data_IF_026586273058
#
_entry.id   IF_026586273058
#
_cell.length_a   1.000
_cell.length_b   1.000
_cell.length_c   1.000
_cell.angle_alpha   90.00
_cell.angle_beta   90.00
_cell.angle_gamma   90.00
#
_symmetry.space_group_name_H-M   'P 1'
#
loop_
_entity.id
_entity.type
_entity.pdbx_description
1 polymer ?
#
# COMPACT_ATOMS: atom_id res chain seq x y z
N UNK A 1 36.06 41.95 -20.82
CA UNK A 1 34.97 41.99 -19.40
C UNK A 1 34.00 40.81 -19.56
N UNK A 2 35.17 39.34 -18.94
CA UNK A 2 36.06 38.95 -17.99
C UNK A 2 35.03 38.88 -16.62
N UNK A 3 34.78 37.37 -16.36
CA UNK A 3 35.84 36.29 -16.83
C UNK A 3 35.54 35.39 -15.36
N UNK A 4 35.18 33.94 -16.55
CA UNK A 4 35.52 32.53 -15.78
C UNK A 4 35.80 32.32 -14.98
N UNK A 5 36.69 31.70 -13.67
CA UNK A 5 37.80 31.01 -13.55
C UNK A 5 37.29 29.01 -13.42
N UNK A 6 38.32 28.91 -13.51
CA UNK A 6 39.24 27.51 -14.11
C UNK A 6 39.52 26.46 -13.08
N UNK A 7 39.00 25.32 -13.54
CA UNK A 7 40.03 24.07 -12.81
C UNK A 7 41.38 24.01 -13.37
N UNK A 8 42.28 23.51 -12.40
CA UNK A 8 43.71 22.78 -12.31
C UNK A 8 43.91 22.08 -11.19
N UNK A 9 44.09 20.69 -11.54
CA UNK A 9 44.89 19.90 -10.90
C UNK A 9 46.38 20.03 -10.70
N UNK A 10 47.09 20.04 -9.25
CA UNK A 10 48.17 19.41 -9.64
C UNK A 10 48.15 18.30 -7.86
N UNK A 11 48.89 17.26 -8.60
CA UNK A 11 49.59 15.89 -7.69
C UNK A 11 50.95 16.63 -7.38
N UNK A 12 51.66 16.28 -6.54
CA UNK A 12 53.09 15.44 -5.98
C UNK A 12 53.42 15.64 -5.17
N UNK A 13 53.65 14.22 -4.66
CA UNK A 13 54.11 13.46 -3.63
C UNK A 13 55.19 13.93 -2.28
N UNK A 14 54.87 13.59 -1.58
CA UNK A 14 56.37 12.99 -0.31
C UNK A 14 57.03 13.79 0.15
N UNK A 15 57.59 13.73 1.30
CA UNK A 15 58.71 13.50 2.56
C UNK A 15 58.04 14.14 3.82
N UNK A 16 58.68 13.79 4.69
CA UNK A 16 58.86 12.52 5.72
C UNK A 16 59.44 13.30 7.33
N UNK A 17 59.21 12.45 8.35
CA UNK A 17 59.18 12.88 9.40
C UNK A 17 59.32 13.86 10.36
N UNK A 18 58.83 13.71 11.68
CA UNK A 18 59.52 14.24 13.23
C UNK A 18 58.45 15.37 13.10
N UNK A 19 57.46 15.68 14.73
CA UNK A 19 57.92 14.83 16.08
C UNK A 19 56.52 14.51 16.62
N UNK A 20 56.32 13.50 17.15
CA UNK A 20 55.71 12.77 18.09
C UNK A 20 56.11 12.96 19.53
N UNK A 21 55.52 14.30 20.25
CA UNK A 21 55.52 13.81 21.46
C UNK A 21 55.30 15.43 22.47
N UNK A 22 53.65 15.67 22.35
CA UNK A 22 53.32 16.45 22.98
C UNK A 22 51.36 16.80 23.00
N UNK A 23 50.93 15.69 23.33
CA UNK A 23 49.28 15.45 22.79
C UNK A 23 48.65 14.36 24.22
N UNK A 24 49.02 14.11 25.16
CA UNK A 24 48.46 13.34 26.10
C UNK A 24 47.89 13.90 27.38
N UNK A 25 47.82 15.34 27.43
CA UNK A 25 47.59 15.94 28.57
C UNK A 25 46.07 16.35 28.93
N UNK A 26 45.61 16.95 27.38
CA UNK A 26 44.24 17.89 26.86
C UNK A 26 43.39 16.88 26.43
N UNK A 27 43.58 16.14 26.56
CA UNK A 27 42.13 14.90 26.12
C UNK A 27 41.08 14.44 27.09
N UNK A 28 41.40 14.80 28.63
CA UNK A 28 41.11 13.85 29.86
C UNK A 28 40.60 15.13 30.70
N UNK A 29 40.46 16.48 30.04
CA UNK A 29 39.78 16.92 30.72
C UNK A 29 38.48 17.53 30.28
N UNK A 30 37.99 16.92 29.19
CA UNK A 30 37.14 17.17 27.62
C UNK A 30 35.76 16.18 27.94
N UNK A 31 35.84 15.58 28.76
CA UNK A 31 34.87 14.37 28.45
C UNK A 31 34.03 13.73 29.72
N UNK A 32 34.27 15.67 30.55
CA UNK A 32 33.49 14.99 32.38
C UNK A 32 32.27 16.11 32.57
N UNK A 33 32.32 17.29 31.09
CA UNK A 33 30.99 18.14 30.79
C UNK A 33 29.66 18.11 29.93
N UNK A 34 30.02 16.70 29.39
CA UNK A 34 28.92 16.63 28.18
C UNK A 34 27.91 15.33 28.79
N UNK A 35 27.46 15.27 30.11
CA UNK A 35 27.07 14.21 30.67
C UNK A 35 25.59 14.52 30.74
N UNK A 36 24.86 16.10 30.60
CA UNK A 36 23.52 16.29 30.84
C UNK A 36 22.99 17.34 29.55
N UNK A 37 23.05 17.10 28.28
CA UNK A 37 22.12 17.89 27.45
C UNK A 37 21.03 16.19 27.54
N UNK A 38 20.45 16.89 28.45
CA UNK A 38 18.56 15.86 28.28
C UNK A 38 18.33 16.36 26.55
N UNK A 39 18.35 15.48 25.77
CA UNK A 39 17.98 15.50 24.32
C UNK A 39 16.34 15.30 24.24
N UNK A 40 16.15 16.59 24.16
CA UNK A 40 14.45 17.07 24.34
C UNK A 40 13.80 16.24 23.26
N UNK A 41 13.21 14.80 23.24
CA UNK A 41 12.68 14.03 22.35
C UNK A 41 11.64 14.79 21.68
N UNK A 42 11.66 15.49 20.61
CA UNK A 42 10.57 15.99 19.79
C UNK A 42 9.69 14.88 19.61
N UNK A 43 8.40 15.22 20.20
CA UNK A 43 6.96 13.92 19.93
C UNK A 43 6.06 14.49 19.05
N UNK A 44 5.97 13.59 18.60
CA UNK A 44 4.83 14.50 17.19
C UNK A 44 3.87 14.58 17.78
N UNK A 45 2.45 16.06 17.41
CA UNK A 45 1.87 16.52 17.98
C UNK A 45 0.99 17.19 16.58
N UNK A 46 -0.10 17.74 16.95
CA UNK A 46 -1.35 17.62 16.22
C UNK A 46 -0.86 19.04 15.31
N UNK A 47 -0.05 19.81 16.09
CA UNK A 47 0.58 21.02 15.26
C UNK A 47 1.28 20.86 14.76
N UNK A 48 2.34 19.98 15.25
CA UNK A 48 3.74 19.33 14.09
C UNK A 48 3.32 19.32 13.02
N UNK A 49 2.28 18.22 12.82
CA UNK A 49 2.10 16.92 12.14
C UNK A 49 1.19 18.56 11.08
N UNK A 50 0.11 19.61 11.26
CA UNK A 50 -0.34 20.54 10.36
C UNK A 50 0.89 21.23 10.16
N UNK A 51 1.79 22.08 10.71
CA UNK A 51 3.19 22.34 10.54
C UNK A 51 4.06 21.69 9.24
N UNK A 52 3.81 20.69 9.11
CA UNK A 52 4.37 19.78 8.42
C UNK A 52 4.05 19.06 7.31
N UNK A 53 2.12 19.67 6.78
CA UNK A 53 1.51 19.20 5.78
C UNK A 53 2.17 18.98 4.83
N UNK A 54 3.00 19.82 3.66
CA UNK A 54 3.46 19.20 2.96
C UNK A 54 4.50 18.00 2.39
N UNK A 55 5.02 17.35 3.54
CA UNK A 55 5.36 16.14 3.79
C UNK A 55 4.96 15.07 3.83
N UNK A 56 3.78 14.71 3.59
CA UNK A 56 2.19 14.19 3.54
C UNK A 56 1.47 14.12 1.70
N UNK A 57 1.97 12.65 1.68
CA UNK A 57 0.83 12.29 0.26
C UNK A 57 0.20 11.54 1.09
N UNK A 58 -1.06 11.41 0.71
CA UNK A 58 -2.05 10.66 1.69
C UNK A 58 -3.44 10.74 0.96
N UNK A 59 -2.99 9.07 0.19
CA UNK A 59 -4.02 8.77 -1.39
C UNK A 59 -5.51 8.21 -0.67
N UNK A 60 -6.53 8.66 -1.40
CA UNK A 60 -7.92 8.63 -1.40
C UNK A 60 -8.01 7.10 -1.89
N UNK A 61 -7.52 6.87 -2.59
CA UNK A 61 -7.79 5.27 -3.47
C UNK A 61 -5.98 4.98 -3.39
N UNK A 62 -5.93 4.51 -2.25
CA UNK A 62 -3.89 3.64 -2.06
C UNK A 62 -4.47 2.13 -2.97
N UNK A 63 -3.31 1.90 -3.91
CA UNK A 63 -3.40 0.93 -4.74
C UNK A 63 -1.91 0.10 -4.83
N UNK A 64 -1.64 -1.33 -5.03
CA UNK A 64 -0.66 -1.34 -5.19
C UNK A 64 -0.66 -1.57 -6.72
N UNK A 65 0.67 -1.88 -7.33
CA UNK A 65 0.89 -2.46 -8.17
C UNK A 65 1.44 -3.74 -8.59
N UNK A 66 0.97 -4.92 -9.02
CA UNK A 66 1.76 -6.67 -9.54
C UNK A 66 2.41 -6.18 -10.63
N UNK A 67 3.64 -6.87 -9.86
CA UNK A 67 5.13 -6.41 -11.14
C UNK A 67 4.76 -6.99 -12.39
N UNK A 68 3.93 -7.83 -12.64
CA UNK A 68 3.18 -8.02 -13.75
C UNK A 68 2.13 -7.71 -14.18
N UNK A 69 1.46 -6.68 -13.69
CA UNK A 69 -0.36 -6.26 -13.98
C UNK A 69 0.26 -5.78 -15.08
N UNK A 70 -1.31 -5.47 -15.71
CA UNK A 70 -1.42 -4.87 -16.99
C UNK A 70 -0.95 -3.26 -16.89
N UNK A 71 -1.66 -2.62 -15.92
CA UNK A 71 -0.96 -0.73 -15.27
C UNK A 71 0.65 -1.07 -15.91
N UNK A 72 1.47 -1.92 -15.14
CA UNK A 72 3.16 -1.78 -15.57
C UNK A 72 3.10 -2.36 -16.78
N UNK A 73 2.71 -2.75 -17.87
CA UNK A 73 2.83 -3.34 -18.59
C UNK A 73 2.72 -2.20 -19.77
N UNK A 74 1.18 -1.09 -19.50
CA UNK A 74 1.08 -0.23 -20.11
C UNK A 74 1.65 1.19 -20.03
N UNK A 75 2.29 1.29 -18.68
CA UNK A 75 3.57 2.25 -18.27
C UNK A 75 4.97 2.30 -19.06
N UNK A 76 5.22 0.72 -19.16
CA UNK A 76 6.60 0.87 -19.90
C UNK A 76 6.38 0.56 -21.13
N UNK A 77 4.97 0.10 -22.12
CA UNK A 77 5.18 0.09 -23.55
C UNK A 77 4.53 1.69 -24.08
N UNK A 78 4.06 2.10 -23.21
CA UNK A 78 4.04 4.03 -23.06
C UNK A 78 5.19 4.94 -22.91
N UNK A 79 6.24 4.22 -22.40
CA UNK A 79 7.30 4.87 -21.73
C UNK A 79 6.67 6.06 -21.02
N UNK A 80 5.90 5.80 -20.21
CA UNK A 80 5.15 6.64 -18.85
C UNK A 80 6.24 6.56 -18.32
N UNK A 81 6.84 5.10 -17.39
CA UNK A 81 6.85 5.10 -16.10
C UNK A 81 8.20 5.93 -15.96
N UNK A 82 9.03 6.58 -17.04
CA UNK A 82 9.74 7.96 -16.84
C UNK A 82 9.52 8.64 -15.77
N UNK A 83 8.54 8.91 -15.71
CA UNK A 83 7.58 10.16 -14.71
C UNK A 83 7.41 9.81 -13.95
N UNK A 84 7.47 8.65 -13.07
CA UNK A 84 7.18 8.24 -11.75
C UNK A 84 8.48 7.34 -11.36
N UNK A 85 8.70 7.00 -9.80
CA UNK A 85 9.67 6.20 -9.01
C UNK A 85 8.66 5.17 -8.08
N UNK A 86 9.28 4.11 -8.30
CA UNK A 86 8.36 2.83 -7.96
C UNK A 86 9.34 2.23 -6.37
N UNK A 87 9.00 1.65 -6.09
CA UNK A 87 9.39 0.78 -4.55
C UNK A 87 8.72 -0.60 -4.75
N UNK A 88 9.22 -1.50 -4.64
CA UNK A 88 9.02 -2.97 -4.27
C UNK A 88 8.28 -2.74 -3.03
N UNK A 89 7.52 -3.40 -2.39
CA UNK A 89 6.72 -3.68 -1.07
C UNK A 89 7.99 -4.53 -0.48
N UNK A 90 7.95 -4.06 0.90
CA UNK A 90 8.65 -4.71 1.05
C UNK A 90 9.01 -6.47 2.06
N UNK A 91 7.25 -6.50 2.32
CA UNK A 91 6.99 -7.35 3.07
C UNK A 91 5.25 -7.70 2.76
N UNK A 92 5.07 -9.09 2.30
CA UNK A 92 3.46 -9.27 2.70
C UNK A 92 3.80 -9.83 4.13
N UNK A 93 2.56 -9.47 5.17
CA UNK A 93 2.68 -10.01 5.94
C UNK A 93 1.33 -10.82 6.23
N UNK A 94 0.56 -11.68 7.47
CA UNK A 94 0.15 -12.25 7.59
C UNK A 94 0.07 -13.33 8.87
N UNK A 95 -1.52 -12.69 9.77
CA UNK A 95 -1.62 -12.89 11.29
C UNK A 95 -2.16 -14.33 11.36
N UNK A 96 -1.94 -15.00 12.09
CA UNK A 96 -2.26 -16.33 12.53
C UNK A 96 -2.38 -16.35 13.94
N UNK A 97 -2.59 -17.04 14.99
CA UNK A 97 -2.76 -17.54 16.53
C UNK A 97 -2.12 -15.84 17.07
N UNK A 98 -2.62 -14.98 16.86
CA UNK A 98 -2.14 -13.86 17.30
C UNK A 98 -1.06 -13.04 17.07
N UNK A 99 -0.31 -13.83 16.43
CA UNK A 99 1.03 -13.40 15.86
C UNK A 99 1.22 -13.03 14.16
N UNK A 100 1.51 -11.55 14.18
CA UNK A 100 2.00 -11.20 12.89
C UNK A 100 3.09 -11.47 12.51
N UNK A 101 3.50 -11.88 11.05
CA UNK A 101 4.79 -12.94 10.56
C UNK A 101 4.45 -12.20 8.92
N UNK A 102 5.90 -12.40 8.77
CA UNK A 102 6.54 -12.05 7.07
C UNK A 102 6.07 -13.32 6.42
N UNK A 103 5.63 -13.36 4.79
CA UNK A 103 5.10 -14.36 4.35
C UNK A 103 6.15 -14.81 3.61
N UNK A 104 6.92 -15.69 3.41
CA UNK A 104 8.24 -16.49 2.44
C UNK A 104 7.88 -16.14 1.24
N UNK A 105 8.17 -15.14 0.39
CA UNK A 105 8.00 -14.97 -1.19
C UNK A 105 9.29 -15.55 -2.08
N UNK A 106 10.09 -15.96 -1.81
CA UNK A 106 11.19 -16.96 -2.34
C UNK A 106 11.52 -18.14 -1.80
N UNK A 107 11.95 -18.77 -2.76
CA UNK A 107 12.57 -20.45 -2.55
C UNK A 107 13.48 -20.19 -1.11
N UNK A 108 14.11 -19.22 -1.02
CA UNK A 108 15.17 -19.06 0.18
C UNK A 108 14.70 -18.73 1.53
N UNK A 109 13.21 -17.51 1.12
CA UNK A 109 12.59 -17.47 2.43
C UNK A 109 11.82 -18.79 3.08
N UNK A 110 11.16 -19.13 2.17
CA UNK A 110 10.65 -20.77 2.19
C UNK A 110 11.32 -21.36 3.48
N UNK A 111 12.81 -21.96 2.94
CA UNK A 111 13.79 -22.45 3.79
C UNK A 111 14.54 -21.72 4.95
N UNK A 112 14.40 -20.51 5.21
CA UNK A 112 14.83 -19.81 5.52
C UNK A 112 14.03 -20.16 7.31
N UNK A 113 12.94 -19.69 6.87
CA UNK A 113 11.43 -19.69 7.66
C UNK A 113 11.56 -21.05 8.47
N UNK A 114 11.88 -20.38 9.90
CA UNK A 114 11.04 -21.48 10.98
C UNK A 114 9.85 -21.52 11.44
N UNK A 115 9.21 -20.97 11.35
CA UNK A 115 7.65 -21.56 11.59
C UNK A 115 7.14 -22.66 10.85
N UNK A 116 7.64 -22.64 9.79
CA UNK A 116 7.02 -23.75 8.70
C UNK A 116 7.86 -25.54 8.71
N UNK A 117 7.45 -26.30 8.76
CA UNK A 117 8.04 -27.50 9.08
C UNK A 117 8.57 -27.68 7.61
N UNK A 118 9.31 -28.65 7.72
CA UNK A 118 10.30 -28.94 6.21
C UNK A 118 8.84 -29.84 5.26
N UNK A 119 8.22 -30.70 6.05
CA UNK A 119 6.71 -31.39 5.49
C UNK A 119 6.18 -30.45 4.43
N UNK A 120 5.77 -29.17 5.94
CA UNK A 120 4.67 -28.18 5.55
C UNK A 120 5.49 -27.04 3.98
N UNK A 121 6.73 -26.91 4.47
CA UNK A 121 7.48 -26.26 3.02
C UNK A 121 7.11 -27.30 1.45
N UNK A 122 7.20 -28.71 1.96
CA UNK A 122 6.96 -29.72 0.50
C UNK A 122 5.67 -29.16 -0.14
N UNK A 123 4.89 -29.44 0.80
CA UNK A 123 3.56 -29.04 0.26
C UNK A 123 3.06 -27.74 -0.20
N UNK A 124 3.75 -26.93 0.36
CA UNK A 124 3.36 -25.60 -0.24
C UNK A 124 4.15 -25.58 -1.13
N UNK A 125 4.99 -25.83 -1.34
CA UNK A 125 5.84 -25.65 -2.91
C UNK A 125 5.42 -27.02 -4.06
N UNK A 126 4.74 -27.77 -3.41
CA UNK A 126 4.12 -28.69 -4.66
C UNK A 126 2.69 -28.29 -5.09
N UNK A 127 2.08 -27.47 -3.93
CA UNK A 127 0.61 -26.72 -4.21
C UNK A 127 0.80 -25.07 -5.54
N UNK A 128 1.91 -24.52 -4.79
CA UNK A 128 2.19 -23.56 -5.88
C UNK A 128 2.84 -23.70 -6.85
N UNK A 129 3.20 -24.68 -7.40
CA UNK A 129 4.05 -25.60 -8.48
C UNK A 129 2.20 -25.89 -9.33
N UNK A 130 1.81 -26.83 -8.66
CA UNK A 130 0.85 -27.31 -9.46
C UNK A 130 -0.36 -26.04 -9.84
N UNK A 131 -0.72 -24.82 -8.93
CA UNK A 131 -1.36 -23.86 -9.48
C UNK A 131 -0.54 -23.29 -10.50
N UNK A 132 0.58 -22.72 -10.31
CA UNK A 132 1.25 -21.92 -11.48
C UNK A 132 1.38 -22.65 -12.96
N UNK A 133 1.58 -23.92 -13.06
CA UNK A 133 2.08 -24.61 -14.04
C UNK A 133 0.11 -25.26 -15.00
N UNK A 134 -0.67 -25.62 -13.93
CA UNK A 134 -1.89 -25.85 -14.46
C UNK A 134 -3.44 -24.77 -14.86
N UNK A 135 -3.15 -23.64 -14.00
CA UNK A 135 -3.87 -22.47 -14.53
C UNK A 135 -5.10 -23.41 -14.17
N UNK A 136 -6.38 -22.46 -14.07
CA UNK A 136 -7.55 -22.09 -13.57
C UNK A 136 -8.65 -23.20 -14.33
N UNK A 137 -8.40 -23.43 -15.82
CA UNK A 137 -9.18 -23.82 -17.10
C UNK A 137 -8.05 -25.32 -17.37
N UNK A 138 -7.27 -25.79 -16.49
CA UNK A 138 -7.07 -26.95 -16.26
C UNK A 138 -7.97 -28.26 -15.98
N UNK A 139 -8.10 -29.34 -16.86
CA UNK A 139 -8.42 -31.04 -15.94
C UNK A 139 -8.71 -30.93 -14.87
N UNK A 140 -7.72 -30.65 -13.87
CA UNK A 140 -7.15 -30.61 -12.59
C UNK A 140 -8.57 -30.20 -12.13
N UNK A 141 -8.61 -28.91 -12.62
CA UNK A 141 -9.94 -28.07 -12.06
C UNK A 141 -11.38 -28.14 -12.15
N UNK A 142 -11.66 -28.93 -13.53
CA UNK A 142 -12.76 -29.41 -14.13
C UNK A 142 -14.10 -29.51 -12.58
N UNK A 143 -13.28 -30.38 -11.82
CA UNK A 143 -14.37 -31.03 -10.79
C UNK A 143 -14.98 -30.14 -9.39
N UNK A 144 -14.05 -28.75 -9.71
CA UNK A 144 -14.16 -27.81 -8.89
C UNK A 144 -14.77 -26.23 -9.68
N UNK A 145 -15.39 -26.69 -10.46
CA UNK A 145 -15.96 -25.03 -11.54
C UNK A 145 -16.69 -24.39 -10.25
N UNK A 146 -18.01 -24.82 -10.02
CA UNK A 146 -19.11 -24.62 -9.00
C UNK A 146 -18.43 -24.53 -7.74
N UNK A 147 -16.87 -25.01 -7.05
CA UNK A 147 -16.45 -25.39 -5.63
C UNK A 147 -15.95 -23.90 -5.36
N UNK A 148 -15.32 -23.50 -3.83
CA UNK A 148 -14.79 -22.66 -3.52
C UNK A 148 -13.50 -23.51 -3.47
N UNK A 149 -12.47 -21.83 -3.47
CA UNK A 149 -11.00 -22.39 -3.29
C UNK A 149 -10.63 -23.35 -2.03
N UNK A 150 -10.98 -22.91 -0.89
CA UNK A 150 -11.25 -23.61 0.39
C UNK A 150 -11.71 -25.05 0.04
N UNK A 151 -12.80 -25.12 -0.77
CA UNK A 151 -13.00 -26.50 -0.74
C UNK A 151 -12.11 -27.74 -1.60
N UNK A 152 -11.45 -26.93 -2.59
CA UNK A 152 -10.47 -27.78 -3.23
C UNK A 152 -8.99 -28.12 -2.42
N UNK A 153 -8.92 -26.89 -1.47
CA UNK A 153 -7.38 -27.01 -1.00
C UNK A 153 -8.15 -28.29 0.72
N UNK A 154 -9.20 -28.23 0.70
CA UNK A 154 -9.34 -29.13 1.56
C UNK A 154 -9.40 -30.59 1.29
N UNK A 155 -9.37 -30.80 -0.24
CA UNK A 155 -9.13 -31.93 -0.79
C UNK A 155 -7.43 -32.97 -0.75
N UNK A 156 -6.53 -31.26 -1.19
CA UNK A 156 -4.88 -31.46 -0.48
C UNK A 156 -5.25 -31.75 0.93
N UNK A 157 -4.46 -32.69 1.25
CA UNK A 157 -3.95 -32.60 2.34
C UNK A 157 -3.18 -32.01 3.64
N UNK A 158 -3.47 -30.71 3.21
CA UNK A 158 -2.84 -29.84 4.07
C UNK A 158 -2.75 -29.00 4.90
N UNK A 159 -1.68 -28.58 5.67
CA UNK A 159 -1.88 -28.45 7.27
C UNK A 159 -2.81 -27.07 7.28
N UNK A 160 -3.04 -26.59 8.54
CA UNK A 160 -3.83 -25.53 8.44
C UNK A 160 -2.83 -24.20 8.18
N UNK A 161 -1.50 -23.81 8.85
CA UNK A 161 -0.41 -22.95 8.20
C UNK A 161 -0.57 -22.83 6.49
N UNK A 162 -0.32 -24.03 6.09
CA UNK A 162 -0.07 -24.11 4.65
C UNK A 162 -1.42 -23.38 4.06
N UNK A 163 -2.61 -24.35 4.24
CA UNK A 163 -3.84 -23.40 3.51
C UNK A 163 -3.78 -21.94 4.02
N UNK A 164 -3.68 -21.42 5.31
CA UNK A 164 -3.90 -20.30 5.55
C UNK A 164 -3.04 -19.27 4.73
N UNK A 165 -1.33 -19.71 4.52
CA UNK A 165 -0.15 -19.12 3.62
C UNK A 165 -0.91 -18.75 2.29
N UNK A 166 -1.75 -19.66 1.76
CA UNK A 166 -2.17 -20.23 0.36
C UNK A 166 -3.54 -19.17 0.09
N UNK A 167 -4.58 -19.25 1.06
CA UNK A 167 -5.98 -18.13 1.15
C UNK A 167 -5.17 -17.01 1.47
N UNK A 168 -4.77 -16.91 2.34
CA UNK A 168 -4.55 -15.13 3.04
C UNK A 168 -3.30 -14.00 2.49
N UNK A 169 -2.11 -14.89 2.00
CA UNK A 169 -1.30 -13.76 1.97
C UNK A 169 -0.97 -14.02 0.27
N UNK A 170 -1.54 -15.27 -0.18
CA UNK A 170 -0.97 -15.41 -1.51
C UNK A 170 -2.07 -15.29 -3.02
N UNK A 171 -3.16 -16.05 -2.38
CA UNK A 171 -3.97 -15.37 -3.00
C UNK A 171 -5.20 -14.49 -2.59
N UNK A 172 -5.07 -14.39 -1.11
CA UNK A 172 -5.80 -13.07 -0.83
C UNK A 172 -7.59 -13.41 -0.83
N UNK A 173 -8.04 -14.51 -0.59
CA UNK A 173 -9.04 -15.00 -0.99
C UNK A 173 -9.76 -15.05 0.36
N UNK A 174 -10.87 -15.01 0.31
CA UNK A 174 -12.01 -15.63 1.51
C UNK A 174 -12.60 -17.02 1.42
N UNK A 175 -13.67 -18.11 2.59
CA UNK A 175 -14.75 -18.80 1.91
C UNK A 175 -14.64 -18.56 0.84
N UNK A 176 -15.68 -17.88 0.49
CA UNK A 176 -16.59 -17.60 -0.60
C UNK A 176 -15.90 -17.05 -1.95
N UNK A 177 -14.49 -17.34 -2.04
CA UNK A 177 -13.83 -16.70 -3.10
C UNK A 177 -14.02 -18.34 -3.81
N UNK A 178 -14.10 -18.44 -5.05
CA UNK A 178 -14.74 -19.24 -6.43
C UNK A 178 -13.09 -20.30 -6.57
N UNK A 179 -13.38 -21.75 -6.64
CA UNK A 179 -12.21 -21.93 -6.94
C UNK A 179 -11.10 -21.61 -7.93
N UNK A 180 -11.34 -20.89 -9.29
CA UNK A 180 -11.24 -20.65 -10.42
C UNK A 180 -10.32 -19.18 -9.81
N UNK A 181 -11.16 -18.47 -9.47
CA UNK A 181 -10.71 -17.04 -8.79
C UNK A 181 -9.10 -17.30 -8.02
N UNK A 182 -9.30 -18.45 -6.63
CA UNK A 182 -8.12 -18.37 -6.21
C UNK A 182 -7.12 -18.82 -6.84
N UNK A 183 -6.85 -20.02 -7.94
CA UNK A 183 -6.07 -20.81 -8.84
C UNK A 183 -5.62 -19.26 -9.58
N UNK A 184 -6.23 -18.37 -10.02
CA UNK A 184 -5.98 -17.29 -10.95
C UNK A 184 -5.22 -16.28 -10.39
N UNK A 185 -6.03 -15.58 -9.01
CA UNK A 185 -5.46 -15.37 -8.03
C UNK A 185 -3.26 -15.76 -7.87
N UNK A 186 -3.81 -17.01 -7.57
CA UNK A 186 -2.33 -17.25 -6.81
C UNK A 186 -1.61 -17.47 -8.13
N UNK A 187 -1.40 -17.67 -9.04
CA UNK A 187 -0.86 -17.98 -10.73
C UNK A 187 -0.50 -16.67 -10.61
N UNK A 188 -1.20 -15.85 -10.37
CA UNK A 188 -0.80 -14.07 -11.02
C UNK A 188 -0.19 -13.63 -9.77
N UNK A 189 0.25 -13.79 -8.74
CA UNK A 189 0.84 -13.29 -7.57
C UNK A 189 2.13 -14.37 -7.81
N UNK A 190 2.11 -15.43 -7.98
CA UNK A 190 3.77 -16.39 -7.79
C UNK A 190 4.45 -15.89 -9.60
N UNK A 191 3.61 -15.43 -10.61
CA UNK A 191 4.11 -15.15 -11.95
C UNK A 191 4.97 -13.41 -12.02
N UNK A 192 4.70 -12.79 -10.33
CA UNK A 192 4.94 -11.24 -10.51
C UNK A 192 6.02 -11.65 -9.65
N UNK A 193 6.18 -12.81 -8.79
CA UNK A 193 7.53 -12.15 -7.89
C UNK A 193 8.75 -12.51 -8.64
N UNK A 194 9.95 -11.81 -7.81
CA UNK A 194 11.13 -11.85 -8.30
C UNK A 194 11.13 -10.62 -10.00
N UNK A 195 10.70 -10.17 -10.40
CA UNK A 195 10.72 -8.91 -11.45
C UNK A 195 11.68 -7.79 -10.48
N UNK A 196 10.89 -7.42 -10.16
CA UNK A 196 11.63 -6.07 -9.21
C UNK A 196 12.03 -6.18 -8.21
N UNK A 197 11.78 -6.92 -7.29
CA UNK A 197 11.78 -7.29 -5.75
C UNK A 197 11.78 -8.50 -5.17
N UNK A 198 11.69 -8.88 -4.22
CA UNK A 198 11.30 -10.23 -3.39
C UNK A 198 9.86 -10.75 -3.34
N UNK A 199 8.94 -9.37 -3.72
CA UNK A 199 7.49 -9.47 -3.54
C UNK A 199 6.82 -9.17 -4.78
N UNK A 200 5.60 -9.54 -5.23
CA UNK A 200 5.31 -9.32 -6.03
C UNK A 200 4.78 -7.86 -6.61
N UNK A 201 5.03 -6.71 -5.58
CA UNK A 201 4.21 -5.61 -5.80
C UNK A 201 5.20 -4.24 -6.17
N UNK A 202 4.92 -3.45 -6.36
CA UNK A 202 5.00 -2.02 -6.44
C UNK A 202 4.37 -0.97 -5.61
N UNK A 203 5.02 -0.10 -5.07
CA UNK A 203 4.48 1.34 -4.93
C UNK A 203 4.84 2.69 -5.53
N UNK A 204 3.72 3.27 -6.15
CA UNK A 204 4.29 4.96 -6.90
C UNK A 204 5.10 5.89 -5.65
N UNK A 205 6.05 6.08 -5.38
CA UNK A 205 6.91 6.73 -5.00
C UNK A 205 5.84 8.25 -4.90
N UNK A 206 5.78 8.81 -3.39
CA UNK A 206 4.18 9.82 -3.37
C UNK A 206 2.93 9.39 -3.45
N UNK A 207 2.50 7.71 -3.54
CA UNK A 207 1.43 7.71 -3.44
C UNK A 207 0.87 7.75 -5.06
N UNK A 208 -0.24 6.75 -5.09
CA UNK A 208 -1.12 6.42 -6.27
C UNK A 208 -1.52 7.46 -7.17
N UNK A 209 -1.93 8.73 -6.30
CA UNK A 209 -2.22 10.01 -6.93
C UNK A 209 -1.26 10.26 -7.97
N UNK A 210 0.13 10.07 -8.15
CA UNK A 210 1.09 10.12 -9.27
C UNK A 210 0.67 9.59 -10.74
N UNK A 211 0.16 8.52 -10.60
CA UNK A 211 -0.18 7.65 -12.20
C UNK A 211 -1.35 8.74 -12.70
N UNK A 212 -2.32 9.34 -12.54
CA UNK A 212 -3.24 10.06 -13.06
C UNK A 212 -2.19 11.35 -14.19
N UNK A 213 -1.38 11.75 -12.91
CA UNK A 213 -0.97 12.73 -13.54
C UNK A 213 0.48 12.95 -14.63
N UNK A 214 1.01 11.23 -14.40
CA UNK A 214 1.63 10.61 -15.36
C UNK A 214 1.27 10.50 -16.70
N UNK A 215 -0.19 10.34 -16.69
CA UNK A 215 -1.12 9.76 -18.16
C UNK A 215 -1.58 11.56 -18.41
N UNK A 216 -1.51 12.30 -17.60
CA UNK A 216 -2.05 13.93 -18.15
C UNK A 216 -1.11 14.05 -18.70
N UNK A 217 0.25 14.19 -18.44
CA UNK A 217 1.54 14.67 -18.97
C UNK A 217 1.84 14.00 -20.01
N UNK A 218 1.68 13.15 -20.26
CA UNK A 218 1.65 12.23 -21.79
C UNK A 218 0.85 13.00 -22.35
N UNK A 219 -0.49 13.05 -22.50
CA UNK A 219 -1.36 13.85 -23.43
C UNK A 219 -0.97 15.27 -23.56
N UNK A 220 -0.62 16.00 -22.42
CA UNK A 220 0.05 17.23 -23.00
C UNK A 220 1.29 17.38 -23.86
N UNK A 221 1.99 16.62 -23.63
CA UNK A 221 3.76 16.07 -24.57
C UNK A 221 2.58 16.31 -26.28
N UNK A 222 1.76 15.60 -26.10
CA UNK A 222 0.61 15.39 -28.14
C UNK A 222 0.04 15.65 -27.85
N UNK A 223 -0.24 17.86 -27.43
CA UNK A 223 -0.85 18.62 -27.49
C UNK A 223 -1.90 18.60 -26.75
N UNK A 224 -2.48 17.96 -25.80
CA UNK A 224 -3.94 18.24 -24.88
C UNK A 224 -3.79 19.07 -23.90
N UNK A 225 -4.85 19.81 -24.39
CA UNK A 225 -4.85 20.81 -23.01
C UNK A 225 -5.96 20.82 -21.77
N UNK A 226 -4.93 20.86 -20.70
CA UNK A 226 -5.61 20.89 -18.97
C UNK A 226 -6.30 22.32 -18.83
N UNK A 227 -7.55 22.24 -18.31
CA UNK A 227 -7.81 23.10 -17.64
C UNK A 227 -8.87 23.02 -16.22
N UNK A 228 -7.94 22.91 -15.09
CA UNK A 228 -8.07 22.93 -13.90
C UNK A 228 -8.82 24.21 -13.29
N UNK A 229 -9.72 23.58 -12.03
CA UNK A 229 -10.68 24.53 -11.57
C UNK A 229 -11.87 24.89 -12.77
N UNK A 230 -12.28 23.97 -13.44
CA UNK A 230 -13.16 24.08 -14.83
C UNK A 230 -14.27 23.27 -14.26
N UNK A 231 -15.48 23.53 -14.18
CA UNK A 231 -16.47 22.78 -13.92
C UNK A 231 -17.16 22.74 -14.98
N UNK A 232 -17.81 21.11 -15.58
CA UNK A 232 -18.64 20.91 -17.32
C UNK A 232 -19.98 21.43 -16.14
N UNK A 233 -21.05 21.84 -16.78
CA UNK A 233 -21.53 22.73 -16.29
C UNK A 233 -23.13 21.93 -17.18
N UNK A 234 -23.32 21.48 -18.23
CA UNK A 234 -24.11 20.67 -18.90
C UNK A 234 -23.67 20.12 -20.39
N UNK A 235 -24.31 19.38 -20.94
CA UNK A 235 -24.27 18.90 -22.24
C UNK A 235 -25.19 19.44 -23.48
N UNK A 236 -24.94 19.67 -24.37
CA UNK A 236 -25.55 19.59 -25.56
C UNK A 236 -25.85 18.59 -26.70
N UNK A 237 -26.77 18.06 -26.24
CA UNK A 237 -27.39 16.86 -27.03
C UNK A 237 -28.27 16.97 -28.19
N UNK A 238 -28.07 16.91 -29.50
CA UNK A 238 -28.99 17.04 -30.66
C UNK A 238 -28.72 15.89 -31.82
N UNK A 239 -29.75 15.42 -31.64
CA UNK A 239 -30.06 13.95 -32.74
C UNK A 239 -29.64 12.78 -32.29
N UNK A 240 -29.57 12.35 -30.69
CA UNK A 240 -29.48 11.66 -29.68
C UNK A 240 -27.68 11.12 -29.68
N UNK A 241 -26.74 12.48 -29.99
CA UNK A 241 -25.34 13.11 -30.42
C UNK A 241 -25.01 13.99 -29.12
N UNK A 242 -23.84 13.98 -28.43
CA UNK A 242 -23.55 15.49 -27.62
C UNK A 242 -22.47 15.78 -28.26
N UNK A 243 -23.30 17.44 -29.26
CA UNK A 243 -22.55 17.72 -30.23
C UNK A 243 -21.39 18.90 -29.27
N UNK A 244 -21.52 19.42 -27.93
CA UNK A 244 -20.78 20.57 -27.56
C UNK A 244 -21.17 20.05 -25.64
N UNK A 245 -19.75 20.80 -24.82
CA UNK A 245 -20.15 20.98 -23.27
C UNK A 245 -20.37 22.59 -23.40
N UNK A 246 -20.72 22.89 -22.09
CA UNK A 246 -21.00 23.75 -21.59
C UNK A 246 -20.41 24.22 -20.49
N UNK A 247 -19.55 25.24 -20.21
CA UNK A 247 -18.62 25.38 -19.23
C UNK A 247 -18.90 27.08 -18.66
N UNK A 248 -18.79 27.34 -17.62
CA UNK A 248 -19.48 28.99 -17.78
C UNK A 248 -20.14 29.66 -18.85
N UNK A 249 -19.68 30.73 -19.47
CA UNK A 249 -19.99 31.48 -20.64
C UNK A 249 -19.80 30.72 -21.78
N UNK A 250 -19.11 29.86 -22.04
CA UNK A 250 -18.14 29.05 -23.11
C UNK A 250 -19.06 27.76 -23.68
N UNK A 251 -19.50 27.83 -24.95
CA UNK A 251 -20.02 26.65 -25.80
C UNK A 251 -18.74 25.88 -26.29
N UNK A 252 -17.81 24.64 -25.75
CA UNK A 252 -17.01 24.05 -26.66
C UNK A 252 -18.00 22.63 -27.35
N UNK A 253 -17.59 22.76 -28.61
CA UNK A 253 -17.70 21.71 -29.71
C UNK A 253 -16.91 20.21 -29.23
N UNK A 254 -17.44 19.45 -29.76
CA UNK A 254 -16.62 18.06 -29.71
C UNK A 254 -17.46 16.96 -30.14
N UNK A 255 -16.43 16.01 -30.31
CA UNK A 255 -17.10 14.50 -30.93
C UNK A 255 -17.05 13.82 -30.22
N UNK A 256 -16.61 13.60 -28.82
CA UNK A 256 -16.27 12.51 -28.17
C UNK A 256 -16.28 13.42 -26.61
N UNK A 257 -17.38 12.74 -25.73
CA UNK A 257 -16.93 12.63 -24.43
C UNK A 257 -16.53 12.09 -23.45
N UNK A 258 -15.95 11.98 -22.43
CA UNK A 258 -14.78 11.37 -21.59
C UNK A 258 -15.06 11.75 -20.76
N UNK A 259 -15.71 11.30 -19.08
CA UNK A 259 -16.29 12.05 -18.34
C UNK A 259 -16.51 11.61 -16.79
N UNK A 260 -15.53 11.83 -15.73
CA UNK A 260 -15.59 10.27 -15.11
C UNK A 260 -16.82 10.72 -14.25
N UNK A 261 -17.19 9.77 -13.09
CA UNK A 261 -18.19 9.73 -12.42
C UNK A 261 -18.74 10.97 -11.50
N UNK A 262 -19.79 11.15 -11.13
CA UNK A 262 -20.01 12.41 -10.62
C UNK A 262 -20.38 13.68 -11.16
N UNK A 263 -19.87 14.00 -12.28
CA UNK A 263 -19.78 14.97 -13.09
C UNK A 263 -21.08 15.16 -14.73
N UNK A 264 -21.93 13.42 -14.66
CA UNK A 264 -22.97 13.84 -15.32
C UNK A 264 -24.13 14.16 -14.73
N UNK A 265 -25.12 14.84 -15.53
CA UNK A 265 -26.54 15.18 -15.05
C UNK A 265 -26.95 13.57 -14.47
N UNK A 266 -28.19 13.83 -13.43
CA UNK A 266 -29.01 12.32 -12.82
C UNK A 266 -29.89 12.23 -14.41
N UNK A 267 -30.11 12.62 -15.48
CA UNK A 267 -30.48 12.31 -16.52
C UNK A 267 -30.33 11.19 -17.35
N UNK A 268 -28.77 11.60 -17.83
CA UNK A 268 -27.87 10.51 -18.40
C UNK A 268 -27.54 9.43 -17.67
N UNK A 269 -27.25 9.69 -16.15
CA UNK A 269 -27.05 8.17 -15.34
C UNK A 269 -27.84 7.00 -14.87
N UNK A 270 -27.85 6.00 -14.75
CA UNK A 270 -29.10 5.35 -14.76
C UNK A 270 -28.87 5.04 -13.09
N UNK A 271 -27.80 5.02 -12.05
CA UNK A 271 -28.02 5.28 -11.23
C UNK A 271 -27.05 6.36 -10.18
N UNK A 272 -27.50 7.27 -9.04
CA UNK A 272 -26.34 7.66 -8.51
C UNK A 272 -25.67 6.14 -7.67
N UNK A 273 -24.56 6.21 -8.04
CA UNK A 273 -23.95 4.87 -7.56
C UNK A 273 -23.70 4.21 -6.00
N UNK A 274 -23.56 3.19 -5.75
CA UNK A 274 -23.37 2.81 -4.58
C UNK A 274 -22.14 3.55 -3.43
N UNK A 275 -22.33 3.52 -2.34
CA UNK A 275 -21.10 3.60 -1.36
C UNK A 275 -20.75 2.33 -0.90
N UNK A 276 -19.89 1.71 -2.29
CA UNK A 276 -19.63 0.20 -1.92
C UNK A 276 -18.82 0.10 -0.93
N UNK A 277 -17.17 1.02 -1.00
CA UNK A 277 -16.02 1.23 -0.40
C UNK A 277 -16.11 1.38 0.95
N UNK A 278 -15.58 0.87 1.95
CA UNK A 278 -15.23 1.78 3.59
C UNK A 278 -13.71 1.80 3.83
N UNK A 279 -13.21 2.96 3.93
CA UNK A 279 -11.87 3.43 4.05
C UNK A 279 -11.38 3.67 5.11
N UNK A 280 -10.42 3.31 5.56
CA UNK A 280 -9.41 4.32 6.84
C UNK A 280 -8.65 4.52 6.07
N UNK A 281 -7.69 5.82 7.00
CA UNK A 281 -6.61 6.08 6.69
C UNK A 281 -6.15 6.72 8.17
N UNK A 282 -4.72 6.25 8.26
CA UNK A 282 -4.32 6.32 9.71
C UNK A 282 -3.30 6.90 10.17
N UNK A 283 -2.30 8.21 10.65
CA UNK A 283 -1.43 8.39 10.85
C UNK A 283 -1.08 7.52 12.53
N UNK A 284 0.36 6.62 12.48
CA UNK A 284 0.58 6.18 13.32
C UNK A 284 1.72 6.61 13.98
N UNK A 285 2.91 6.51 14.95
CA UNK A 285 3.95 7.07 15.63
C UNK A 285 4.91 5.61 15.57
N UNK A 286 4.62 4.38 15.06
CA UNK A 286 5.39 3.03 14.79
C UNK A 286 4.73 2.30 13.55
N UNK A 287 6.05 1.06 13.21
CA UNK A 287 4.27 0.05 12.16
C UNK A 287 4.21 -0.52 12.82
N UNK A 288 3.44 -1.35 12.35
CA UNK A 288 2.19 -2.73 12.77
C UNK A 288 2.90 -3.94 13.11
N UNK A 289 4.52 -4.27 12.34
CA UNK A 289 5.27 -5.03 12.91
C UNK A 289 6.48 -4.65 12.73
N UNK A 290 7.54 -4.46 14.10
CA UNK A 290 8.48 -4.09 14.16
C UNK A 290 9.47 -4.56 13.44
N UNK A 291 10.82 -4.23 12.84
CA UNK A 291 11.45 -4.66 12.50
C UNK A 291 12.97 -3.49 12.39
N UNK A 292 13.99 -4.46 11.64
CA UNK A 292 15.56 -3.57 11.72
C UNK A 292 15.30 -2.22 11.00
N UNK A 293 15.05 -2.33 9.61
CA UNK A 293 14.57 -1.60 8.87
C UNK A 293 13.14 -1.21 8.61
N UNK A 294 13.14 0.09 7.98
CA UNK A 294 11.55 0.26 7.47
C UNK A 294 10.98 -0.65 6.39
N UNK A 295 9.99 -0.79 6.52
CA UNK A 295 9.02 -1.59 5.65
C UNK A 295 7.48 -0.99 5.11
N UNK A 296 7.78 -1.20 3.77
CA UNK A 296 6.33 -1.42 3.06
C UNK A 296 5.44 -2.28 2.88
N UNK A 297 4.38 -2.50 4.44
CA UNK A 297 3.89 -3.55 4.41
C UNK A 297 2.20 -4.03 4.06
N UNK A 298 2.40 -5.08 3.44
CA UNK A 298 0.67 -4.99 2.54
C UNK A 298 0.13 -6.26 3.69
N UNK A 299 -1.21 -6.13 4.35
CA UNK A 299 -1.51 -7.12 5.03
C UNK A 299 -2.75 -7.37 4.31
N UNK A 300 -3.11 -8.74 4.38
CA UNK A 300 -4.71 -8.94 4.34
C UNK A 300 -5.20 -9.51 5.63
N UNK A 301 -6.67 -9.18 5.63
CA UNK A 301 -7.40 -9.74 6.71
C UNK A 301 -8.75 -10.49 6.59
N UNK A 302 -8.62 -11.96 6.59
CA UNK A 302 -10.11 -12.32 6.43
C UNK A 302 -11.14 -11.64 7.35
N UNK A 303 -11.83 -12.12 7.10
CA UNK A 303 -13.43 -11.61 8.01
C UNK A 303 -13.12 -12.61 9.24
N UNK A 304 -13.72 -12.40 10.24
CA UNK A 304 -13.77 -12.94 11.82
C UNK A 304 -14.94 -13.94 11.98
N UNK A 305 -15.84 -12.74 11.51
CA UNK A 305 -17.28 -13.18 12.03
C UNK A 305 -18.39 -12.81 10.31
N UNK A 306 -19.42 -13.45 10.02
CA UNK A 306 -20.20 -13.77 9.11
C UNK A 306 -20.47 -12.06 8.52
N UNK A 307 -20.75 -11.27 9.47
CA UNK A 307 -21.36 -9.92 9.19
C UNK A 307 -19.74 -9.23 8.28
N UNK A 308 -19.11 -9.18 8.47
CA UNK A 308 -17.53 -8.98 8.10
C UNK A 308 -17.32 -9.02 6.97
N UNK A 309 -16.78 -8.33 5.93
CA UNK A 309 -15.80 -8.30 4.70
C UNK A 309 -14.04 -8.33 4.93
N UNK A 310 -13.71 -8.60 4.44
CA UNK A 310 -11.94 -8.79 4.14
C UNK A 310 -11.41 -7.45 3.93
N UNK A 311 -10.57 -7.27 4.75
CA UNK A 311 -9.78 -5.78 5.12
C UNK A 311 -8.75 -5.70 4.21
N UNK A 312 -7.99 -5.02 3.26
CA UNK A 312 -6.39 -5.46 2.99
C UNK A 312 -5.84 -3.82 3.66
N UNK A 313 -4.82 -3.96 4.43
CA UNK A 313 -4.00 -2.95 4.97
C UNK A 313 -2.32 -2.55 4.13
N UNK A 314 -2.62 -1.35 3.91
CA UNK A 314 -1.44 -1.11 3.27
C UNK A 314 -0.45 -0.19 4.37
N UNK A 315 0.42 -0.46 4.54
CA UNK A 315 1.67 0.39 5.70
C UNK A 315 2.58 0.95 4.54
N UNK A 316 2.89 2.20 4.87
CA UNK A 316 3.65 3.13 3.98
C UNK A 316 4.49 3.88 5.16
N UNK A 317 5.97 3.82 5.42
CA UNK A 317 7.11 4.71 5.96
C UNK A 317 7.53 6.02 5.14
N UNK A 318 8.42 6.66 6.11
CA UNK A 318 8.76 7.69 4.88
C UNK A 318 9.95 7.43 3.76
N UNK A 319 10.72 6.47 4.12
CA UNK A 319 11.51 5.99 2.86
C UNK A 319 10.14 5.46 1.43
N UNK A 320 8.90 5.92 1.05
CA UNK A 320 7.81 5.84 0.52
C UNK A 320 7.54 7.45 0.27
N UNK A 321 8.28 8.18 0.74
CA UNK A 321 7.72 9.81 0.83
C UNK A 321 6.35 9.98 1.03
N UNK A 322 5.18 9.23 1.62
CA UNK A 322 3.99 8.87 2.08
C UNK A 322 3.86 10.01 3.80
N UNK A 323 4.75 10.23 3.93
CA UNK A 323 4.44 10.95 5.27
C UNK A 323 6.23 11.22 6.04
N UNK A 324 6.47 12.16 7.06
CA UNK A 324 7.54 12.44 7.66
C UNK A 324 7.99 11.57 8.57
N UNK A 325 9.41 11.34 8.72
CA UNK A 325 10.18 10.56 9.48
C UNK A 325 9.48 10.66 10.82
N UNK A 326 9.41 9.30 11.22
CA UNK A 326 9.23 8.81 12.77
C UNK A 326 7.34 8.65 12.62
N UNK A 327 7.10 8.60 11.40
CA UNK A 327 5.59 8.74 11.24
C UNK A 327 5.63 7.57 10.37
N UNK A 328 4.14 7.05 10.38
CA UNK A 328 3.31 5.81 9.51
C UNK A 328 2.34 6.15 8.78
N UNK A 329 1.91 5.59 7.74
CA UNK A 329 0.58 5.96 7.19
C UNK A 329 0.18 4.12 7.08
N UNK A 330 -1.17 4.01 7.76
CA UNK A 330 -1.69 2.76 7.28
C UNK A 330 -3.54 3.37 6.84
N UNK A 331 -3.69 2.52 5.50
CA UNK A 331 -4.34 2.80 4.84
C UNK A 331 -5.14 0.88 5.00
N UNK A 332 -6.32 1.28 5.10
CA UNK A 332 -7.45 -0.05 5.45
C UNK A 332 -8.21 0.19 4.49
N UNK A 333 -8.95 -0.81 3.11
CA UNK A 333 -9.73 -1.31 2.52
C UNK A 333 -10.89 -2.07 3.21
N UNK A 334 -11.82 -1.98 2.45
CA UNK A 334 -12.66 -2.81 2.30
C UNK A 334 -13.88 -3.14 1.55
N UNK A 335 -15.37 -4.03 1.23
CA UNK A 335 -16.33 -3.71 1.15
C UNK A 335 -16.98 -3.38 2.12
N UNK A 336 -18.34 -1.75 2.09
CA UNK A 336 -18.65 -1.60 2.65
C UNK A 336 -19.98 -2.64 2.91
N UNK A 337 -20.37 -2.63 4.64
CA UNK A 337 -21.31 -3.27 5.07
C UNK A 337 -22.32 -2.32 5.54
N UNK A 338 -22.02 -1.09 6.60
CA UNK A 338 -22.19 -0.51 7.22
C UNK A 338 -21.97 1.09 7.30
N UNK A 339 -20.82 0.87 8.24
CA UNK A 339 -20.02 2.72 7.58
C UNK A 339 -18.55 2.08 7.40
N UNK A 340 -17.76 3.46 6.93
CA UNK A 340 -15.93 2.78 7.01
C UNK A 340 -15.52 2.84 8.94
N UNK A 341 -16.14 3.08 9.74
CA UNK A 341 -15.54 2.98 11.17
C UNK A 341 -16.27 1.64 11.96
N UNK A 342 -17.45 1.19 11.65
CA UNK A 342 -17.72 0.19 11.81
C UNK A 342 -17.13 -1.12 11.20
N UNK A 343 -17.16 -0.87 10.15
CA UNK A 343 -16.74 -2.07 8.99
C UNK A 343 -15.12 -2.28 9.09
N UNK A 344 -14.33 -1.55 9.71
CA UNK A 344 -12.77 -1.70 9.88
C UNK A 344 -12.63 -1.62 11.57
N UNK A 345 -13.20 -1.46 12.35
CA UNK A 345 -13.53 -1.51 13.50
C UNK A 345 -12.42 -2.73 14.23
N UNK A 346 -13.02 -3.71 13.60
CA UNK A 346 -12.42 -5.29 14.26
C UNK A 346 -10.71 -5.41 13.73
N UNK A 347 -10.59 -4.60 12.90
CA UNK A 347 -8.72 -4.51 12.26
C UNK A 347 -8.43 -3.52 12.71
N UNK A 348 -8.66 -2.16 12.85
CA UNK A 348 -8.29 -1.44 13.88
C UNK A 348 -7.95 -2.00 15.10
N UNK A 349 -8.96 -2.22 15.88
CA UNK A 349 -8.75 -2.68 17.45
C UNK A 349 -8.12 -3.77 17.07
N UNK A 350 -7.54 -4.55 16.55
CA UNK A 350 -6.18 -5.56 16.61
C UNK A 350 -5.07 -5.08 16.59
N UNK A 351 -4.84 -3.93 15.14
CA UNK A 351 -3.03 -3.61 15.07
C UNK A 351 -3.10 -2.16 15.41
N UNK A 352 -4.26 -1.58 15.49
CA UNK A 352 -3.89 -0.12 16.55
C UNK A 352 -3.96 0.20 17.65
N UNK A 353 -3.64 0.72 17.96
CA UNK A 353 -4.45 1.77 19.72
C UNK A 353 -4.84 2.69 19.34
N UNK A 354 -6.23 3.01 19.39
CA UNK A 354 -6.81 4.10 19.91
C UNK A 354 -7.34 5.48 20.81
N UNK A 355 -6.61 4.76 21.74
CA UNK A 355 -6.25 5.78 23.05
C UNK A 355 -5.05 7.05 22.93
N UNK A 356 -5.34 7.83 23.14
CA UNK A 356 -4.18 8.60 23.86
C UNK A 356 -3.08 7.91 24.28
N UNK A 357 -2.19 8.35 24.16
CA UNK A 357 -0.82 8.06 25.21
C UNK A 357 -1.76 8.15 26.84
N UNK A 358 -1.96 6.93 27.39
CA UNK A 358 -1.89 7.13 29.06
C UNK A 358 -0.61 8.13 29.70
N UNK A 359 -1.21 8.89 30.35
CA UNK A 359 0.20 9.91 31.22
C UNK A 359 1.40 9.15 31.21
N UNK A 360 1.43 8.14 31.54
CA UNK A 360 2.67 6.56 32.19
C UNK A 360 3.39 6.32 31.09
N UNK A 361 2.85 6.60 29.99
CA UNK A 361 3.27 5.74 28.65
C UNK A 361 4.79 6.58 27.72
N UNK A 362 5.96 6.52 28.61
CA UNK A 362 6.91 7.02 27.97
C UNK A 362 7.04 6.55 25.99
N UNK A 363 6.26 8.55 25.86
CA UNK A 363 6.25 7.71 24.35
C UNK A 363 7.98 7.81 23.83
N UNK A 364 8.27 7.00 22.48
CA UNK A 364 8.93 6.34 22.08
C UNK A 364 9.74 7.45 21.14
N UNK A 365 10.83 7.82 21.16
CA UNK A 365 11.73 8.46 20.27
C UNK A 365 11.24 8.56 18.72
N UNK A 366 10.23 9.26 18.56
CA UNK A 366 9.76 9.81 17.13
C UNK A 366 10.81 10.33 16.06
N UNK A 367 12.20 10.72 16.45
CA UNK A 367 13.27 11.85 15.46
C UNK A 367 14.03 10.62 15.23
N UNK A 368 14.13 9.05 15.66
CA UNK A 368 14.99 8.37 15.89
C UNK A 368 15.12 7.81 14.19
N UNK A 369 16.48 7.59 13.84
CA UNK A 369 16.92 6.93 12.16
C UNK A 369 16.38 5.13 12.26
N UNK A 370 16.50 5.17 13.80
CA UNK A 370 16.33 3.43 14.14
C UNK A 370 15.34 3.08 14.38
N UNK A 371 14.54 1.68 13.38
CA UNK A 371 13.18 1.00 14.73
C UNK A 371 13.62 0.56 15.76
N UNK A 372 14.98 0.46 16.35
CA UNK A 372 15.39 -0.45 17.34
C UNK A 372 14.72 0.15 18.81
N UNK A 373 14.48 -1.02 19.20
CA UNK A 373 14.07 -1.07 20.99
C UNK A 373 15.27 -0.38 21.52
N UNK A 374 15.32 0.54 22.68
CA UNK A 374 16.44 0.57 23.30
C UNK A 374 16.83 -0.23 24.28
N UNK A 375 18.40 -1.15 23.69
CA UNK A 375 18.97 -2.01 24.42
C UNK A 375 18.53 -2.29 26.11
N UNK A 376 18.06 -3.35 26.28
CA UNK A 376 18.63 -3.92 27.26
C UNK A 376 17.19 -3.74 28.92
N UNK A 377 15.80 -4.38 28.52
CA UNK A 377 15.64 -5.44 29.89
C UNK A 377 15.97 -6.97 29.66
N UNK A 378 16.81 -7.53 30.04
CA UNK A 378 16.81 -9.12 30.27
C UNK A 378 15.71 -9.60 30.45
N UNK A 379 15.31 -10.40 29.30
CA UNK A 379 13.65 -11.57 29.98
C UNK A 379 14.40 -12.96 30.28
N UNK A 380 14.67 -12.48 31.39
CA UNK A 380 14.60 -14.00 31.45
C UNK A 380 14.20 -15.38 31.28
N UNK A 381 14.64 -16.46 30.22
CA UNK A 381 13.76 -17.61 30.06
C UNK A 381 12.85 -18.28 31.17
N UNK A 382 11.37 -18.61 31.28
CA UNK A 382 10.56 -19.02 31.73
C UNK A 382 9.79 -18.37 32.71
N UNK A 383 8.73 -17.96 32.46
CA UNK A 383 7.24 -17.90 32.91
C UNK A 383 6.12 -18.06 31.89
N UNK A 384 5.63 -19.04 32.19
CA UNK A 384 4.52 -19.20 31.52
C UNK A 384 2.99 -17.80 32.31
N UNK A 385 2.91 -16.87 31.51
CA UNK A 385 1.49 -16.23 31.84
C UNK A 385 0.56 -16.14 30.59
N UNK A 386 -0.46 -16.41 30.46
CA UNK A 386 -1.60 -15.98 29.50
C UNK A 386 -1.73 -14.46 30.44
N UNK A 387 -2.75 -13.31 29.73
CA UNK A 387 -2.79 -12.23 29.38
C UNK A 387 -1.87 -11.30 30.43
N UNK A 388 -1.14 -10.96 29.42
CA UNK A 388 0.01 -9.62 29.79
C UNK A 388 -0.56 -8.69 28.57
N UNK A 389 -1.06 -7.48 28.91
CA UNK A 389 -1.12 -6.18 27.75
C UNK A 389 -0.43 -6.45 26.53
N UNK A 390 -0.98 -6.78 25.29
CA UNK A 390 -0.65 -6.49 24.35
C UNK A 390 -0.39 -5.50 23.36
N UNK A 391 -1.74 -4.25 24.63
CA UNK A 391 -1.84 -3.06 23.72
C UNK A 391 -0.32 -1.81 23.65
N UNK A 392 0.24 -2.47 24.66
CA UNK A 392 1.59 -1.51 24.44
C UNK A 392 2.68 -1.57 23.55
N UNK A 393 2.08 -2.83 22.55
CA UNK A 393 3.03 -3.13 21.24
C UNK A 393 2.48 -2.29 20.15
N UNK A 394 1.06 -2.36 20.01
CA UNK A 394 0.17 -1.50 18.88
C UNK A 394 0.18 0.27 17.96
N UNK A 395 0.67 0.10 17.40
CA UNK A 395 1.00 1.48 16.79
C UNK A 395 0.53 2.66 17.56
N UNK A 396 0.21 3.31 18.01
CA UNK A 396 -0.71 4.68 18.41
C UNK A 396 -1.47 5.19 17.26
N UNK A 397 -2.32 5.88 17.43
CA UNK A 397 -3.28 6.50 16.52
C UNK A 397 -2.94 8.06 16.62
N UNK A 398 -2.50 8.85 15.82
CA UNK A 398 -2.11 9.96 15.99
C UNK A 398 -3.65 10.81 15.03
N UNK A 399 -3.60 10.34 14.35
CA UNK A 399 -4.96 11.48 13.24
C UNK A 399 -5.53 9.57 12.60
N UNK A 400 -6.65 9.95 12.21
CA UNK A 400 -7.42 9.24 11.88
C UNK A 400 -8.74 9.74 10.42
N UNK A 401 -9.21 9.27 9.35
CA UNK A 401 -9.97 9.57 8.75
C UNK A 401 -10.45 8.45 8.28
N UNK A 402 -12.24 8.50 8.57
CA UNK A 402 -12.87 6.95 7.70
C UNK A 402 -13.98 7.80 6.88
N UNK A 403 -13.67 6.68 5.08
CA UNK A 403 -14.37 7.75 4.36
C UNK A 403 -15.41 6.51 3.51
N UNK A 404 -15.99 6.60 3.39
CA UNK A 404 -17.20 5.57 2.46
C UNK A 404 -17.42 6.31 0.77
N UNK A 405 -16.92 5.45 -0.18
CA UNK A 405 -16.54 5.96 -1.32
C UNK A 405 -17.38 5.40 -2.62
N UNK A 406 -18.10 5.71 -3.69
CA UNK A 406 -18.80 5.32 -4.65
C UNK A 406 -18.19 4.09 -5.03
N UNK A 407 -18.70 2.65 -5.61
CA UNK A 407 -17.70 2.02 -6.22
C UNK A 407 -18.27 1.97 -8.16
N UNK A 408 -17.40 1.59 -8.65
CA UNK A 408 -17.30 1.49 -10.13
C UNK A 408 -18.35 1.26 -11.02
N UNK A 409 -19.72 1.09 -10.55
CA UNK A 409 -20.95 0.54 -11.59
C UNK A 409 -21.94 1.10 -11.91
N UNK A 410 -21.50 2.69 -11.68
CA UNK A 410 -22.48 3.45 -12.72
C UNK A 410 -22.59 3.25 -13.96
N UNK A 411 -23.87 2.94 -14.58
CA UNK A 411 -23.98 2.99 -15.85
C UNK A 411 -24.22 4.00 -16.59
N UNK A 412 -24.63 4.29 -17.78
CA UNK A 412 -24.91 5.49 -18.35
C UNK A 412 -26.65 4.69 -18.74
N UNK A 413 -27.88 5.52 -18.98
CA UNK A 413 -29.16 5.44 -19.27
C UNK A 413 -29.36 4.75 -20.78
N UNK A 414 -29.88 4.10 -21.44
CA UNK A 414 -30.09 3.35 -22.60
C UNK A 414 -30.47 5.00 -23.61
N UNK A 415 -30.83 5.77 -23.04
CA UNK A 415 -31.25 6.79 -23.90
C UNK A 415 -29.80 7.92 -24.08
N UNK A 416 -28.96 7.80 -22.94
CA UNK A 416 -27.75 8.53 -23.00
C UNK A 416 -26.79 8.44 -24.46
N UNK A 417 -26.39 10.04 -24.86
CA UNK A 417 -26.35 9.63 -26.33
C UNK A 417 -24.53 8.46 -26.66
N UNK A 418 -24.54 7.82 -27.30
CA UNK A 418 -23.75 6.99 -28.23
C UNK A 418 -22.20 7.32 -27.78
N UNK A 419 -21.93 8.48 -27.99
CA UNK A 419 -20.22 9.47 -27.98
C UNK A 419 -20.14 9.85 -26.80
N UNK A 420 -20.91 10.00 -26.24
CA UNK A 420 -20.49 10.34 -24.10
C UNK A 420 -20.11 8.64 -23.34
N UNK A 421 -18.60 8.30 -22.94
CA UNK A 421 -17.97 7.47 -22.53
C UNK A 421 -17.92 7.88 -20.69
N UNK A 422 -18.37 7.34 -20.08
CA UNK A 422 -17.98 7.46 -18.52
C UNK A 422 -17.22 6.49 -17.79
N UNK A 423 -16.43 7.09 -17.67
CA UNK A 423 -15.43 6.13 -16.40
C UNK A 423 -16.23 6.29 -15.26
N UNK A 424 -15.27 5.19 -14.37
CA UNK A 424 -15.84 4.74 -12.89
C UNK A 424 -14.59 5.12 -12.62
N UNK A 425 -15.03 4.52 -11.10
CA UNK A 425 -14.31 5.61 -9.85
C UNK A 425 -13.23 4.32 -9.56
N UNK A 426 -12.76 3.97 -8.51
CA UNK A 426 -11.79 3.38 -7.86
C UNK A 426 -12.65 2.29 -7.54
N UNK A 427 -11.96 1.15 -7.72
CA UNK A 427 -12.76 -0.23 -7.31
C UNK A 427 -12.11 -0.85 -6.35
N UNK A 428 -12.72 -1.54 -5.58
CA UNK A 428 -12.13 -2.73 -4.71
C UNK A 428 -10.81 -3.53 -4.59
N UNK A 429 -10.80 -4.02 -6.03
CA UNK A 429 -8.85 -4.66 -6.04
C UNK A 429 -7.74 -4.41 -5.98
N UNK A 430 -6.85 -4.77 -5.66
CA UNK A 430 -5.42 -4.73 -4.62
C UNK A 430 -5.11 -3.51 -5.89
N UNK A 431 -4.99 -3.86 -7.28
CA UNK A 431 -4.57 -3.23 -8.02
C UNK A 431 -5.20 -2.50 -9.50
N UNK A 432 -5.00 -1.80 -10.72
CA UNK A 432 -5.36 -0.66 -10.79
C UNK A 432 -6.11 -2.08 -12.64
N UNK A 433 -6.43 -3.15 -12.92
CA UNK A 433 -6.87 -3.80 -14.24
C UNK A 433 -7.69 -3.15 -14.19
N UNK A 434 -8.81 -3.02 -13.51
CA UNK A 434 -10.11 -2.64 -13.77
C UNK A 434 -9.99 -1.59 -14.28
N UNK A 435 -9.08 -0.58 -13.93
CA UNK A 435 -8.59 0.87 -14.24
C UNK A 435 -8.06 0.88 -15.88
N UNK A 436 -7.45 0.08 -16.24
CA UNK A 436 -6.96 -0.37 -17.56
C UNK A 436 -7.87 -0.88 -18.45
N UNK A 437 -8.42 -1.92 -18.09
CA UNK A 437 -9.12 -2.42 -18.64
C UNK A 437 -10.87 -1.58 -19.55
N UNK A 438 -11.30 -0.65 -18.44
CA UNK A 438 -12.37 0.20 -18.56
C UNK A 438 -12.35 0.95 -19.85
#
# INVERSE_FOLDING_TARGET
DADLPSLSTKEIQTEGSSEAAAQNQDKEKHDEENADQKHDVKHWTVDRIKKEYRRFNIDLAPKLLFARGELVELLISSNIARYAEFRAVSRVATFMDGKLSQVPCSRADVFANKTVSVVEKRMLMQLLLSCMEQGADSPEFDGYRDKTFLEYLNTKNLTPIVKHYVMQAIAMATDKTSCRDGVNRTKHFLNSLGRYGNTPFLWPMYGSGELPQCFCRLCAVFGGVYCLKRQLDGVVVDDEKCKAIISGKQRLKLEHLVVGQGHLPPEIVASAGEEKISRGIFITDRSIMQGEKENLTLLYCPPEESNQEPVTLIELGPSTNACPQGLFMVHMTCKRTTNAKDDLAYVVQKFLAPNALEPNVTPYPTDGHTQTVPEKSHVAEGVDSKDKNLNHLKPHILWSLYLNLPASDIKLTDSAPKNIHLCSGPDLELDFDFAVNQ
#
